data_IF_313290490915
#
_entry.id   IF_313290490915
#
_cell.length_a   1.000
_cell.length_b   1.000
_cell.length_c   1.000
_cell.angle_alpha   90.00
_cell.angle_beta   90.00
_cell.angle_gamma   90.00
#
_symmetry.space_group_name_H-M   'P 1'
#
loop_
_entity.id
_entity.type
_entity.pdbx_description
1 polymer ?
#
# COMPACT_ATOMS: atom_id res chain seq x y z
N UNK A 1 -8.73 -1.41 -4.33
CA UNK A 1 -7.16 -0.53 -4.17
C UNK A 1 -6.94 -0.70 -5.55
N UNK A 2 -6.29 1.21 -6.04
CA UNK A 2 -6.28 1.29 -7.20
C UNK A 2 -5.17 0.87 -7.73
N UNK A 3 -4.16 0.64 -6.89
CA UNK A 3 -1.86 0.80 -7.10
C UNK A 3 -1.66 1.89 -7.94
N UNK A 4 -2.50 2.24 -9.37
CA UNK A 4 -2.01 3.44 -10.18
C UNK A 4 -3.69 3.38 -10.81
N UNK A 5 -3.52 5.04 -11.60
CA UNK A 5 -4.38 5.26 -12.11
C UNK A 5 -4.15 5.48 -13.31
N UNK A 6 -2.93 4.29 -13.74
CA UNK A 6 -2.58 4.57 -15.40
C UNK A 6 -3.00 3.45 -15.85
N UNK A 7 -4.09 3.08 -16.79
CA UNK A 7 -5.04 1.74 -17.14
C UNK A 7 -3.86 0.66 -18.13
N UNK A 8 -2.82 1.72 -18.72
CA UNK A 8 -1.89 0.70 -19.87
C UNK A 8 -1.08 -0.34 -18.21
N UNK A 9 -0.84 0.26 -17.41
CA UNK A 9 0.22 -0.45 -16.31
C UNK A 9 -0.75 -1.36 -15.46
N UNK A 10 -1.93 -0.78 -15.58
CA UNK A 10 -2.60 -2.06 -14.70
C UNK A 10 -2.97 -3.37 -15.51
N UNK A 11 -2.88 -2.65 -16.74
CA UNK A 11 -3.59 -3.70 -17.40
C UNK A 11 -1.87 -5.16 -17.55
N UNK A 12 -0.85 -3.70 -17.55
CA UNK A 12 0.85 -5.14 -17.65
C UNK A 12 0.80 -5.77 -16.51
N UNK A 13 0.47 -5.09 -15.51
CA UNK A 13 0.46 -6.05 -13.87
C UNK A 13 -0.30 -6.69 -13.77
N UNK A 14 -1.33 -7.24 -14.43
CA UNK A 14 -2.59 -7.94 -14.67
C UNK A 14 -3.59 -7.94 -13.63
N UNK A 15 -3.82 -6.67 -13.67
CA UNK A 15 -5.00 -6.33 -12.61
C UNK A 15 -6.49 -5.91 -13.63
N UNK A 16 -7.45 -6.93 -13.21
CA UNK A 16 -9.10 -7.02 -14.03
C UNK A 16 -9.92 -5.70 -14.14
N UNK A 17 -9.35 -4.95 -12.61
CA UNK A 17 -10.35 -3.49 -12.84
C UNK A 17 -9.41 -2.79 -13.77
N UNK A 18 -10.46 -1.67 -14.02
CA UNK A 18 -9.89 -0.25 -14.68
C UNK A 18 -10.27 0.75 -13.64
N UNK A 19 -9.61 2.35 -14.34
CA UNK A 19 -9.57 3.05 -13.63
C UNK A 19 -10.73 3.55 -13.42
N UNK A 20 -11.55 3.46 -14.73
CA UNK A 20 -12.99 4.07 -14.08
C UNK A 20 -13.97 3.05 -13.14
N UNK A 21 -13.47 1.94 -12.77
CA UNK A 21 -13.96 1.03 -12.24
C UNK A 21 -14.29 1.65 -10.79
N UNK A 22 -12.45 1.88 -10.65
CA UNK A 22 -12.03 2.44 -9.00
C UNK A 22 -13.28 4.13 -8.78
N UNK A 23 -12.45 4.75 -9.99
CA UNK A 23 -13.75 6.16 -9.78
C UNK A 23 -15.46 5.58 -9.02
N UNK A 24 -15.45 4.98 -10.18
CA UNK A 24 -17.27 4.90 -9.90
C UNK A 24 -17.28 4.01 -8.18
N UNK A 25 -16.37 2.86 -8.21
CA UNK A 25 -16.69 2.31 -6.77
C UNK A 25 -16.07 3.19 -5.72
N UNK A 26 -15.47 3.88 -5.61
CA UNK A 26 -15.23 5.30 -4.86
C UNK A 26 -16.45 6.06 -4.88
N UNK A 27 -17.29 6.24 -5.49
CA UNK A 27 -18.39 7.32 -5.58
C UNK A 27 -19.58 6.66 -4.73
N UNK A 28 -19.25 5.19 -5.52
CA UNK A 28 -21.06 4.38 -4.75
C UNK A 28 -20.47 4.44 -3.17
N UNK A 29 -19.14 4.49 -2.49
CA UNK A 29 -18.89 4.14 -1.38
C UNK A 29 -19.38 5.21 -0.47
N UNK A 30 -19.08 6.18 -1.26
CA UNK A 30 -19.36 7.67 -0.70
C UNK A 30 -20.52 7.90 -0.31
N UNK A 31 -21.12 7.59 -1.41
CA UNK A 31 -22.86 7.69 -1.44
C UNK A 31 -23.65 6.85 -0.66
N UNK A 32 -22.69 5.67 0.09
CA UNK A 32 -23.37 4.70 0.39
C UNK A 32 -22.98 5.18 2.62
N UNK A 33 -22.46 5.92 2.48
CA UNK A 33 -21.66 6.55 3.76
C UNK A 33 -20.75 6.42 4.19
N UNK A 34 -19.62 5.50 3.54
CA UNK A 34 -18.73 5.51 3.83
C UNK A 34 -17.84 6.44 4.12
N UNK A 35 -17.12 7.53 5.09
CA UNK A 35 -16.54 8.38 5.66
C UNK A 35 -15.77 7.82 5.96
N UNK A 36 -14.53 6.84 5.83
CA UNK A 36 -13.34 6.86 5.95
C UNK A 36 -12.93 5.83 4.91
N UNK A 37 -12.46 5.86 3.62
CA UNK A 37 -11.91 5.44 3.01
C UNK A 37 -10.67 5.67 2.42
N UNK A 38 -9.91 4.63 2.39
CA UNK A 38 -8.24 4.59 2.50
C UNK A 38 -7.83 4.05 0.81
N UNK A 39 -6.70 4.58 -0.09
CA UNK A 39 -6.94 4.21 -0.95
C UNK A 39 -4.99 3.67 -1.30
N UNK A 40 -4.54 2.50 -2.04
CA UNK A 40 -3.38 1.78 -1.94
C UNK A 40 -2.63 2.37 -2.93
N UNK A 41 -1.46 2.60 -3.77
CA UNK A 41 -0.65 3.19 -4.75
C UNK A 41 0.53 2.33 -4.18
N UNK A 42 1.22 1.85 -5.55
CA UNK A 42 2.69 1.79 -5.38
C UNK A 42 3.47 1.93 -6.50
N UNK A 43 4.40 2.94 -5.99
CA UNK A 43 5.24 3.51 -6.79
C UNK A 43 6.84 2.54 -7.24
N UNK A 44 7.47 2.89 -8.60
CA UNK A 44 8.12 1.94 -9.14
C UNK A 44 7.33 0.70 -9.79
N UNK A 45 6.04 1.12 -10.32
CA UNK A 45 5.08 -0.01 -11.41
C UNK A 45 6.06 0.63 -12.44
N UNK A 46 5.75 -0.96 -13.21
CA UNK A 46 6.85 -0.92 -14.69
C UNK A 46 6.22 0.10 -15.42
N UNK A 47 7.04 0.81 -16.65
CA UNK A 47 7.24 1.59 -17.39
C UNK A 47 5.95 2.38 -16.67
N UNK A 48 6.48 2.87 -15.56
CA UNK A 48 6.21 4.66 -15.12
C UNK A 48 7.13 5.30 -14.50
N UNK A 49 6.99 6.40 -15.01
CA UNK A 49 7.88 7.84 -14.67
C UNK A 49 7.39 8.86 -13.45
N UNK A 50 7.81 9.64 -13.15
CA UNK A 50 7.17 10.57 -12.32
C UNK A 50 6.49 11.81 -12.99
N UNK A 51 5.72 11.84 -14.26
CA UNK A 51 4.27 12.26 -14.71
C UNK A 51 3.05 11.22 -14.65
N UNK A 52 3.71 10.17 -14.95
CA UNK A 52 2.50 8.96 -14.26
C UNK A 52 1.77 8.83 -12.83
N UNK A 53 2.97 9.25 -11.70
CA UNK A 53 2.75 9.06 -11.01
C UNK A 53 2.09 10.69 -10.29
N UNK A 54 2.28 11.64 -10.86
CA UNK A 54 1.82 12.88 -11.06
C UNK A 54 0.63 12.53 -11.52
N UNK A 55 0.08 12.05 -12.70
CA UNK A 55 -1.40 12.22 -12.60
C UNK A 55 -1.92 10.87 -12.39
N UNK A 56 -1.66 10.14 -11.36
CA UNK A 56 -2.32 9.27 -10.58
C UNK A 56 -2.38 10.50 -9.18
N UNK A 57 -1.70 11.09 -8.87
CA UNK A 57 -2.08 11.63 -7.09
C UNK A 57 -2.82 12.75 -7.76
N UNK A 58 -2.91 12.95 -9.14
CA UNK A 58 -4.20 13.73 -9.22
C UNK A 58 -5.10 13.44 -9.23
N UNK A 59 -5.45 12.44 -10.01
CA UNK A 59 -6.82 12.16 -9.82
C UNK A 59 -7.19 11.01 -8.72
N UNK A 60 -6.49 11.41 -7.47
CA UNK A 60 -6.59 10.83 -6.46
C UNK A 60 -6.82 11.64 -5.60
N UNK A 61 -6.14 12.88 -5.49
CA UNK A 61 -6.74 14.21 -5.17
C UNK A 61 -8.24 14.61 -5.35
N UNK A 62 -8.83 14.35 -6.89
CA UNK A 62 -10.06 14.73 -7.15
C UNK A 62 -10.99 14.15 -6.61
N UNK A 63 -10.93 12.78 -5.80
CA UNK A 63 -11.58 11.68 -5.42
C UNK A 63 -11.44 11.91 -3.92
N UNK A 64 -10.53 12.67 -3.76
CA UNK A 64 -10.31 13.13 -2.03
C UNK A 64 -10.87 12.15 -0.80
N UNK A 65 -9.27 10.83 -1.26
CA UNK A 65 -9.57 9.78 0.27
C UNK A 65 -9.59 10.07 1.73
N UNK A 66 -10.18 9.92 2.17
CA UNK A 66 -9.30 10.02 3.68
C UNK A 66 -7.94 9.60 4.48
N UNK A 67 -7.27 8.79 3.48
CA UNK A 67 -6.24 8.26 3.78
C UNK A 67 -5.65 7.50 2.23
N UNK A 68 -4.46 7.15 1.92
CA UNK A 68 -3.82 7.26 1.04
C UNK A 68 -2.36 6.09 1.58
N UNK A 69 -2.31 5.11 1.53
CA UNK A 69 -0.99 4.34 1.37
C UNK A 69 -0.18 4.26 0.02
N UNK A 70 1.22 4.87 0.35
CA UNK A 70 1.91 4.53 -0.84
C UNK A 70 3.12 3.66 -0.33
N UNK A 71 2.78 2.79 -1.09
CA UNK A 71 3.95 1.33 -1.18
C UNK A 71 4.91 1.44 -2.53
N UNK A 72 6.41 1.48 -2.04
CA UNK A 72 7.27 0.78 -2.97
C UNK A 72 7.44 0.05 -3.34
N UNK A 73 7.53 -0.16 -4.73
CA UNK A 73 7.39 -1.74 -5.62
C UNK A 73 8.81 -2.87 -4.95
N UNK A 74 7.50 -4.11 -4.48
CA UNK A 74 8.54 -5.16 -3.86
C UNK A 74 8.65 -6.00 -4.30
N UNK A 75 9.03 -6.65 -5.19
CA UNK A 75 9.54 -8.14 -5.99
C UNK A 75 9.69 -8.99 -5.24
N UNK A 76 8.53 -9.78 -5.19
CA UNK A 76 8.30 -11.35 -4.27
C UNK A 76 8.74 -12.12 -4.91
N UNK A 77 9.25 -13.39 -4.56
CA UNK A 77 9.88 -14.51 -5.14
C UNK A 77 8.59 -15.15 -6.28
N UNK A 78 7.35 -14.92 -5.74
CA UNK A 78 6.35 -15.73 -6.52
C UNK A 78 5.64 -14.51 -7.15
N UNK A 79 5.90 -13.34 -7.30
CA UNK A 79 5.52 -12.29 -8.18
C UNK A 79 5.45 -13.14 -9.75
N UNK A 80 4.48 -12.42 -10.62
CA UNK A 80 4.66 -12.78 -11.98
C UNK A 80 5.68 -12.11 -12.57
N UNK A 81 6.54 -10.49 -12.03
CA UNK A 81 7.65 -10.00 -13.08
C UNK A 81 8.97 -10.48 -12.24
N UNK A 82 8.66 -12.06 -10.93
CA UNK A 82 10.10 -12.97 -11.21
C UNK A 82 9.98 -13.65 -11.60
N UNK A 83 8.55 -14.75 -11.97
CA UNK A 83 8.00 -15.77 -12.39
C UNK A 83 8.68 -15.84 -13.83
N UNK A 84 8.20 -14.74 -14.78
CA UNK A 84 8.40 -14.54 -16.08
C UNK A 84 9.18 -13.09 -16.58
N UNK A 85 10.42 -13.94 -15.71
CA UNK A 85 11.67 -12.78 -15.84
C UNK A 85 12.09 -12.05 -16.97
N UNK A 86 12.09 -13.46 -17.87
CA UNK A 86 12.27 -13.04 -19.35
C UNK A 86 11.47 -12.10 -20.57
N UNK A 87 10.18 -12.28 -20.04
CA UNK A 87 9.38 -11.60 -20.59
C UNK A 87 9.11 -10.07 -20.16
N UNK A 88 9.80 -9.81 -19.25
CA UNK A 88 9.89 -8.69 -18.23
C UNK A 88 10.80 -8.10 -18.29
N UNK A 89 12.07 -8.48 -18.84
CA UNK A 89 13.55 -8.43 -18.46
C UNK A 89 13.77 -6.61 -19.11
N UNK A 90 12.98 -6.52 -20.06
CA UNK A 90 13.27 -4.78 -20.61
C UNK A 90 12.20 -3.63 -20.57
N UNK A 91 11.80 -4.02 -19.28
CA UNK A 91 10.41 -3.41 -18.49
C UNK A 91 11.28 -1.90 -17.63
N UNK A 92 11.16 -0.95 -18.42
CA UNK A 92 11.78 -0.06 -17.37
C UNK A 92 11.17 0.16 -15.65
N UNK A 93 11.75 -0.14 -14.90
CA UNK A 93 11.33 -0.02 -13.63
C UNK A 93 12.09 1.66 -12.63
N UNK A 94 11.71 2.38 -12.49
CA UNK A 94 12.46 3.33 -11.70
C UNK A 94 10.88 3.70 -10.33
N UNK A 95 12.09 3.70 -9.06
CA UNK A 95 11.79 4.09 -8.15
C UNK A 95 12.67 5.44 -7.25
N UNK A 96 12.40 6.31 -7.38
CA UNK A 96 12.79 7.80 -7.11
C UNK A 96 12.71 8.53 -5.82
N UNK A 97 13.55 9.06 -5.13
CA UNK A 97 13.51 9.70 -4.18
C UNK A 97 12.44 10.97 -4.70
N UNK A 98 12.60 11.45 -5.93
CA UNK A 98 11.79 12.66 -6.16
C UNK A 98 9.94 11.62 -6.41
N UNK A 99 9.81 10.80 -6.77
CA UNK A 99 8.32 10.26 -6.74
C UNK A 99 7.62 10.23 -5.59
N UNK A 100 8.87 9.42 -4.60
CA UNK A 100 8.25 9.45 -2.89
C UNK A 100 7.94 10.99 -2.39
N UNK A 101 8.83 12.03 -2.97
CA UNK A 101 8.68 13.70 -2.76
C UNK A 101 7.87 14.00 -3.10
N UNK A 102 7.21 13.06 -4.03
CA UNK A 102 6.14 13.91 -4.94
C UNK A 102 4.58 13.37 -4.29
N UNK A 103 4.67 12.17 -3.70
CA UNK A 103 3.64 11.95 -3.10
C UNK A 103 3.30 12.32 -1.79
N UNK A 104 4.22 12.34 -1.24
CA UNK A 104 4.37 12.94 0.02
C UNK A 104 3.72 14.58 0.10
N UNK A 105 4.10 15.15 -0.91
CA UNK A 105 3.49 16.79 -1.17
C UNK A 105 2.19 16.79 -1.58
N UNK A 106 1.70 15.73 -2.54
CA UNK A 106 0.24 15.30 -2.56
C UNK A 106 -0.91 15.11 -1.48
N UNK A 107 0.37 14.12 -0.63
CA UNK A 107 -0.31 13.88 0.41
C UNK A 107 -0.61 14.93 1.69
N UNK A 108 0.52 15.91 1.36
CA UNK A 108 0.24 17.06 2.53
C UNK A 108 -0.97 18.46 1.95
N UNK A 109 -1.14 18.20 0.55
CA UNK A 109 -1.76 19.36 -0.38
C UNK A 109 -3.34 18.49 0.50
N UNK A 110 -3.63 17.67 0.27
CA UNK A 110 -5.00 16.99 0.70
C UNK A 110 -5.38 16.81 1.79
N UNK A 111 -4.19 18.01 2.88
CA UNK A 111 -4.66 17.72 4.66
C UNK A 111 -4.09 16.02 5.38
N UNK A 112 -3.27 15.48 4.35
CA UNK A 112 -2.98 14.01 5.07
C UNK A 112 -1.84 14.18 5.97
N UNK A 113 -1.66 13.49 7.04
CA UNK A 113 -0.96 13.38 8.07
C UNK A 113 -0.24 11.77 7.77
N UNK A 114 1.71 11.69 7.78
CA UNK A 114 1.79 10.21 7.75
C UNK A 114 1.50 9.65 9.39
N UNK A 115 0.97 8.58 9.24
CA UNK A 115 0.59 7.90 10.67
C UNK A 115 1.03 6.75 10.78
N UNK A 116 1.71 5.82 10.24
CA UNK A 116 2.84 5.17 10.08
C UNK A 116 3.86 4.56 8.62
N UNK A 117 5.14 3.70 8.77
CA UNK A 117 6.09 3.54 8.11
C UNK A 117 6.30 2.19 7.83
N UNK A 118 6.23 1.46 6.92
CA UNK A 118 6.60 0.08 7.17
C UNK A 118 7.42 -0.58 6.05
N UNK A 119 8.65 -0.80 6.48
CA UNK A 119 9.79 -1.48 5.13
C UNK A 119 9.82 -3.04 4.95
N UNK A 120 9.52 -3.34 4.10
CA UNK A 120 9.69 -4.74 3.19
C UNK A 120 11.39 -5.07 2.85
N UNK A 121 11.96 -6.10 2.85
CA UNK A 121 12.94 -6.83 2.02
C UNK A 121 12.81 -6.64 0.55
N UNK A 122 13.86 -6.46 -0.25
CA UNK A 122 13.36 -6.33 -1.66
C UNK A 122 12.57 -4.83 -2.16
N UNK A 123 12.51 -4.31 -1.66
CA UNK A 123 11.70 -3.28 -2.21
C UNK A 123 12.58 -1.97 -2.73
N UNK A 124 11.73 -1.99 -4.28
CA UNK A 124 12.84 -1.08 -5.26
C UNK A 124 13.13 0.40 -4.60
N UNK A 125 14.24 1.12 -4.95
CA UNK A 125 14.82 2.48 -4.16
C UNK A 125 15.08 1.83 -2.69
N UNK A 126 14.68 0.66 -2.01
CA UNK A 126 15.32 0.51 -0.58
C UNK A 126 14.33 1.63 0.04
N UNK A 127 13.18 2.16 -0.61
CA UNK A 127 12.66 3.06 0.06
C UNK A 127 11.19 2.38 0.88
N UNK A 128 10.09 2.95 2.09
CA UNK A 128 9.52 2.76 2.86
C UNK A 128 8.23 3.00 3.09
N UNK A 129 7.19 1.74 2.81
CA UNK A 129 5.71 2.12 2.76
C UNK A 129 5.12 3.68 3.67
N UNK A 130 4.60 3.62 3.09
CA UNK A 130 3.86 5.11 3.77
C UNK A 130 2.95 5.11 4.10
N UNK A 131 1.65 5.27 4.97
CA UNK A 131 0.36 5.76 5.14
C UNK A 131 0.13 7.22 5.68
N UNK A 132 -0.59 7.77 5.14
CA UNK A 132 -0.80 9.19 5.19
C UNK A 132 -2.58 9.22 5.32
N UNK A 133 -3.35 9.63 6.51
CA UNK A 133 -4.59 9.51 6.78
C UNK A 133 -4.88 11.36 7.02
N UNK A 134 -5.65 11.81 7.31
CA UNK A 134 -6.82 12.78 7.48
C UNK A 134 -6.75 12.80 9.41
N UNK A 135 -7.06 13.52 9.99
CA UNK A 135 -6.93 13.56 11.15
C UNK A 135 -7.72 12.70 11.98
N UNK A 136 -7.81 11.58 12.54
CA UNK A 136 -9.21 10.71 13.37
C UNK A 136 -9.43 9.71 12.35
N UNK A 137 -8.71 9.71 11.37
CA UNK A 137 -8.73 9.08 9.69
C UNK A 137 -7.86 7.53 9.77
N UNK A 138 -7.04 7.68 10.55
CA UNK A 138 -5.80 6.98 10.74
C UNK A 138 -6.67 5.17 11.25
N UNK A 139 -5.86 4.58 10.21
CA UNK A 139 -6.15 2.58 10.06
C UNK A 139 -5.37 2.38 11.76
N UNK A 140 -6.66 2.18 12.38
CA UNK A 140 -6.14 1.66 13.80
C UNK A 140 -5.30 -0.10 13.74
N UNK A 141 -5.67 -0.77 13.02
CA UNK A 141 -5.06 -2.26 12.45
C UNK A 141 -3.78 -1.77 12.37
N UNK A 142 -3.59 -0.97 10.97
CA UNK A 142 -2.22 -0.90 11.06
C UNK A 142 -1.49 -0.58 11.89
N UNK A 143 -1.77 0.62 13.10
CA UNK A 143 -0.90 1.08 14.23
C UNK A 143 -0.67 -0.08 15.17
N UNK A 144 -2.18 -1.11 15.30
CA UNK A 144 -1.65 -2.02 16.26
C UNK A 144 -0.26 -2.48 15.98
N UNK A 145 -0.76 -3.31 14.72
CA UNK A 145 0.39 -4.57 13.85
C UNK A 145 1.46 -4.31 13.98
N UNK A 146 2.02 -2.69 13.62
CA UNK A 146 3.41 -1.98 13.76
C UNK A 146 3.83 -1.87 15.38
N UNK A 147 2.89 -1.27 16.01
CA UNK A 147 3.12 -0.90 17.68
C UNK A 147 3.51 -2.36 18.19
N UNK A 148 3.07 -3.85 17.89
CA UNK A 148 2.88 -5.05 18.62
C UNK A 148 1.93 -4.69 19.87
N UNK A 149 0.86 -4.22 19.94
CA UNK A 149 0.13 -3.91 21.66
C UNK A 149 -0.71 -4.60 21.59
N UNK A 150 -1.17 -5.23 20.22
CA UNK A 150 -2.23 -6.33 21.22
C UNK A 150 -2.10 -7.75 20.11
N UNK A 151 -2.44 -8.88 20.41
CA UNK A 151 -2.57 -10.19 19.81
C UNK A 151 -3.66 -10.44 18.76
N UNK A 152 -3.26 -9.98 17.11
CA UNK A 152 -4.37 -9.81 15.97
C UNK A 152 -4.47 -11.71 15.91
N UNK A 153 -6.06 -12.29 15.71
CA UNK A 153 -6.33 -13.29 15.80
C UNK A 153 -6.32 -13.59 13.87
N UNK A 154 -5.91 -14.30 13.40
CA UNK A 154 -6.41 -14.57 11.89
C UNK A 154 -7.35 -15.21 11.69
N UNK A 155 -7.94 -15.54 10.44
CA UNK A 155 -9.23 -16.74 9.94
C UNK A 155 -8.89 -16.83 8.69
N UNK A 156 -9.13 -18.02 8.28
CA UNK A 156 -8.54 -18.25 6.74
C UNK A 156 -7.42 -18.57 6.16
N UNK A 157 -7.50 -19.38 4.85
CA UNK A 157 -6.26 -20.04 4.54
C UNK A 157 -5.34 -19.05 4.27
N UNK A 158 -4.21 -19.21 4.92
CA UNK A 158 -2.75 -18.42 4.41
C UNK A 158 -2.44 -17.88 4.75
N UNK A 159 -3.29 -17.59 6.44
CA UNK A 159 -3.72 -16.49 7.58
C UNK A 159 -2.50 -17.13 8.27
N UNK A 160 -2.06 -15.52 8.74
CA UNK A 160 -1.18 -15.87 10.32
C UNK A 160 -1.31 -15.32 11.86
N UNK A 161 -1.56 -15.99 12.74
CA UNK A 161 -1.87 -14.62 14.19
C UNK A 161 -0.77 -14.71 14.26
N UNK A 162 -1.22 -13.33 14.87
CA UNK A 162 0.24 -12.66 15.49
C UNK A 162 0.36 -12.75 17.01
N UNK A 163 0.77 -12.79 17.80
CA UNK A 163 0.81 -13.35 19.06
C UNK A 163 1.74 -12.49 19.97
N UNK A 164 1.04 -11.27 20.80
CA UNK A 164 2.12 -10.00 21.26
C UNK A 164 1.64 -10.90 23.01
N UNK A 165 2.98 -10.61 23.67
CA UNK A 165 3.16 -10.78 25.23
C UNK A 165 3.12 -9.74 25.53
N UNK A 166 2.95 -9.94 27.42
CA UNK A 166 2.79 -7.98 27.91
C UNK A 166 4.44 -7.91 28.26
N UNK A 167 4.57 -6.46 28.43
CA UNK A 167 5.62 -5.97 28.75
C UNK A 167 6.55 -6.30 29.77
N UNK A 168 6.19 -7.27 31.00
CA UNK A 168 6.78 -7.83 31.69
C UNK A 168 8.02 -9.05 31.57
N UNK A 169 7.36 -9.80 30.14
CA UNK A 169 8.23 -10.58 29.56
C UNK A 169 9.12 -10.09 28.48
N UNK A 170 9.55 -8.46 28.79
CA UNK A 170 10.11 -8.48 27.75
C UNK A 170 11.35 -8.67 27.19
N UNK A 171 12.19 -9.53 27.84
CA UNK A 171 13.25 -10.31 27.87
C UNK A 171 13.38 -11.80 26.69
N UNK A 172 11.57 -11.90 26.60
CA UNK A 172 11.12 -12.61 25.42
C UNK A 172 10.05 -12.31 24.89
N UNK A 173 10.02 -11.26 24.58
CA UNK A 173 9.02 -10.42 23.39
C UNK A 173 9.75 -11.25 21.96
N UNK A 174 9.24 -11.75 21.66
CA UNK A 174 9.01 -12.31 20.33
C UNK A 174 7.76 -12.66 20.09
N UNK A 175 7.25 -11.94 18.69
CA UNK A 175 6.57 -12.13 18.20
C UNK A 175 6.45 -13.55 17.68
N UNK A 176 5.21 -14.33 18.28
CA UNK A 176 5.12 -15.30 17.36
C UNK A 176 4.33 -15.22 15.89
N UNK A 177 4.50 -15.98 15.18
CA UNK A 177 3.75 -16.04 14.06
C UNK A 177 3.43 -17.76 14.23
N UNK A 178 1.59 -17.50 14.51
CA UNK A 178 1.07 -18.71 14.23
C UNK A 178 0.23 -19.14 13.45
N UNK A 179 1.25 -19.76 12.73
CA UNK A 179 0.84 -20.83 11.03
C UNK A 179 -0.10 -21.38 11.89
N UNK A 180 -1.63 -21.88 11.25
CA UNK A 180 -2.51 -23.30 10.99
C UNK A 180 -1.75 -24.06 10.51
N UNK A 181 -1.69 -24.79 11.09
CA UNK A 181 -1.23 -26.51 10.14
C UNK A 181 -2.42 -26.61 9.61
N UNK A 182 -2.79 -26.54 8.06
CA UNK A 182 -3.92 -26.75 7.03
C UNK A 182 -3.52 -28.58 6.91
#
# INVERSE_FOLDING_TARGET
NPQTMKQATLDLIGRHHTVDMVKEKFRMARDLGFDNINMDLIIGLPEEDIDDVRSTMEQVRELAPDSVTVHSLAIKRAARLNIFKERYANLKIQNTQEMIDLTAKYAREMGLEPYYLYRQKNMAGNFENVGYAAPGKACIYNILIMEEKQTIVACGAGTTTKVTFPAENRLLSKTVDIIPKI
#
